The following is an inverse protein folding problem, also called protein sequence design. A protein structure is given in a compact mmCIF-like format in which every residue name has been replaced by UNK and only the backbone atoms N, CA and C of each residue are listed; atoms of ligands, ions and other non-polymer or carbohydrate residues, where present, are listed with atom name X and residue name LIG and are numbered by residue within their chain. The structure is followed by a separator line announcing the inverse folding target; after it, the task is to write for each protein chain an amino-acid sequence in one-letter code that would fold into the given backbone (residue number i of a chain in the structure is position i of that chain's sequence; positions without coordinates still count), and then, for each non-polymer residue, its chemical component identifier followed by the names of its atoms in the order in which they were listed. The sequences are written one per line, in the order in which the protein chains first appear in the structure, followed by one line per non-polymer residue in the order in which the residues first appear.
data_IF_984864342519
#
_entry.id   IF_984864342519
#
_cell.length_a   1.000
_cell.length_b   1.000
_cell.length_c   1.000
_cell.angle_alpha   90.00
_cell.angle_beta   90.00
_cell.angle_gamma   90.00
#
_symmetry.space_group_name_H-M   'P 1'
#
loop_
_entity.id
_entity.type
_entity.pdbx_description
1 polymer ?
#
# COMPACT_ATOMS: atom_id res chain seq x y z
N UNK A 1 -4.29 -45.45 -15.56
CA UNK A 1 -3.88 -44.56 -14.72
C UNK A 1 -3.57 -44.45 -13.33
N UNK A 2 -2.59 -45.51 -12.79
CA UNK A 2 -1.97 -45.41 -11.26
C UNK A 2 -1.37 -44.01 -11.11
N UNK A 3 -1.88 -43.49 -10.96
CA UNK A 3 -1.54 -41.78 -10.08
C UNK A 3 -0.48 -42.56 -8.73
N UNK A 4 0.87 -42.47 -8.64
CA UNK A 4 1.79 -42.83 -7.42
C UNK A 4 1.39 -41.84 -6.47
N UNK A 5 1.19 -42.39 -5.49
CA UNK A 5 0.89 -41.66 -3.82
C UNK A 5 1.96 -40.65 -3.46
N UNK A 6 2.86 -41.05 -4.20
CA UNK A 6 3.99 -40.09 -3.90
C UNK A 6 3.63 -38.83 -4.80
N UNK A 7 3.39 -38.95 -6.01
CA UNK A 7 3.05 -37.86 -6.49
C UNK A 7 1.98 -37.06 -6.54
N UNK A 8 0.53 -37.99 -5.55
CA UNK A 8 -0.13 -36.75 -4.99
C UNK A 8 0.27 -36.45 -3.95
N UNK A 9 0.66 -36.41 -3.00
CA UNK A 9 1.94 -35.97 -1.69
C UNK A 9 2.32 -35.12 -2.04
N UNK A 10 3.28 -34.52 -3.40
CA UNK A 10 3.99 -34.19 -3.57
C UNK A 10 2.99 -32.57 -3.66
N UNK A 11 2.46 -32.87 -4.97
CA UNK A 11 1.34 -32.14 -5.56
C UNK A 11 0.82 -31.35 -4.06
N UNK A 12 0.18 -32.10 -3.49
CA UNK A 12 -0.85 -31.82 -1.84
C UNK A 12 0.17 -30.40 -1.45
N UNK A 13 1.50 -30.90 -0.97
CA UNK A 13 2.56 -30.11 -0.26
C UNK A 13 2.56 -28.87 -1.00
N UNK A 14 3.25 -28.93 -2.11
CA UNK A 14 3.51 -27.65 -3.51
C UNK A 14 1.91 -26.76 -3.08
N UNK A 15 0.76 -27.01 -2.96
CA UNK A 15 -0.66 -26.47 -3.28
C UNK A 15 -0.62 -25.81 -1.72
N UNK A 16 -0.44 -26.76 -0.71
CA UNK A 16 -0.40 -25.81 0.53
C UNK A 16 0.88 -24.80 1.08
N UNK A 17 2.14 -24.96 0.38
CA UNK A 17 3.09 -24.01 0.07
C UNK A 17 2.67 -22.82 0.05
N UNK A 18 2.18 -22.68 -1.36
CA UNK A 18 1.28 -21.48 -2.19
C UNK A 18 0.17 -20.92 -1.46
N UNK A 19 -0.81 -21.86 -0.80
CA UNK A 19 -1.78 -21.39 -0.17
C UNK A 19 -1.02 -20.59 0.94
N UNK A 20 -0.11 -21.28 2.11
CA UNK A 20 0.51 -20.48 2.61
C UNK A 20 1.27 -19.25 2.52
N UNK A 21 1.48 -19.39 0.91
CA UNK A 21 2.37 -18.01 0.60
C UNK A 21 1.47 -16.59 0.53
N UNK A 22 0.45 -17.19 0.17
CA UNK A 22 -0.51 -16.13 -0.72
C UNK A 22 -0.93 -15.47 0.93
N UNK A 23 -1.61 -16.21 1.84
CA UNK A 23 -1.84 -15.89 3.38
C UNK A 23 -1.19 -15.59 4.22
N UNK A 24 0.41 -15.87 4.37
CA UNK A 24 1.56 -14.97 4.78
C UNK A 24 1.77 -13.71 3.59
N UNK A 25 1.47 -13.62 2.62
CA UNK A 25 1.55 -12.20 1.88
C UNK A 25 0.32 -11.55 1.89
N UNK A 26 -1.18 -11.96 2.15
CA UNK A 26 -2.18 -11.23 2.41
C UNK A 26 -2.14 -10.48 4.08
N UNK A 27 -1.95 -11.33 4.49
CA UNK A 27 -1.54 -10.75 6.27
C UNK A 27 -0.24 -10.09 6.54
N UNK A 28 0.35 -10.00 5.53
CA UNK A 28 1.52 -8.97 5.63
C UNK A 28 1.19 -7.17 5.58
N UNK A 29 -0.09 -7.17 4.26
CA UNK A 29 -0.45 -6.04 4.20
C UNK A 29 -0.68 -5.16 5.57
N UNK A 30 -1.37 -5.51 6.45
CA UNK A 30 -1.53 -5.05 7.66
C UNK A 30 -0.36 -5.18 8.64
N UNK A 31 0.64 -4.06 8.96
CA UNK A 31 1.80 -4.58 9.97
C UNK A 31 1.64 -4.54 11.27
N UNK A 32 2.11 -5.42 12.19
CA UNK A 32 1.86 -5.94 13.52
C UNK A 32 2.32 -4.47 14.33
N UNK A 33 2.63 -3.32 13.61
CA UNK A 33 2.90 -2.53 14.29
C UNK A 33 1.58 -1.24 14.41
N UNK A 34 0.56 -1.94 13.87
CA UNK A 34 -0.98 -1.27 14.04
C UNK A 34 -1.48 -1.48 15.24
N UNK A 35 -0.41 -1.27 16.54
CA UNK A 35 -1.40 -1.38 18.23
C UNK A 35 -1.90 -0.33 18.10
N UNK A 36 -2.03 0.73 17.42
CA UNK A 36 -2.89 1.74 17.10
C UNK A 36 -3.14 2.05 15.31
N UNK A 37 -4.47 1.45 15.54
CA UNK A 37 -5.19 1.79 13.99
C UNK A 37 -5.23 3.28 13.70
N UNK A 38 -5.52 4.08 14.64
CA UNK A 38 -6.23 5.15 14.48
C UNK A 38 -4.81 6.11 14.30
N UNK A 39 -3.18 5.92 14.69
CA UNK A 39 -2.13 6.30 14.64
C UNK A 39 -1.78 5.92 13.07
N UNK A 40 -2.32 4.60 12.44
CA UNK A 40 -1.45 4.40 11.02
C UNK A 40 -2.51 4.89 10.29
N UNK A 41 -3.69 5.63 10.52
CA UNK A 41 -4.72 5.81 9.47
C UNK A 41 -4.66 7.17 9.57
N UNK A 42 -4.18 7.96 10.38
CA UNK A 42 -3.55 9.79 10.82
C UNK A 42 -2.53 10.13 10.20
N UNK A 43 -1.05 9.16 10.04
CA UNK A 43 -0.20 8.87 9.73
C UNK A 43 -0.26 8.71 7.74
N UNK A 44 -1.36 7.76 7.48
CA UNK A 44 -1.50 8.11 6.02
C UNK A 44 -2.32 9.33 5.75
N UNK A 45 -3.30 10.01 7.04
CA UNK A 45 -4.32 11.09 6.03
C UNK A 45 -2.82 12.34 5.92
N UNK A 46 -2.13 12.51 6.63
CA UNK A 46 -1.28 13.60 6.70
C UNK A 46 -0.05 12.94 5.79
N UNK A 47 0.24 12.24 5.27
CA UNK A 47 0.77 11.60 4.27
C UNK A 47 0.14 12.02 2.64
N UNK A 48 -1.05 11.57 3.08
CA UNK A 48 -1.61 12.30 1.48
C UNK A 48 -1.93 13.79 0.91
N UNK A 49 -2.45 13.92 2.42
CA UNK A 49 -2.80 15.75 2.60
C UNK A 49 -1.40 16.38 1.99
N UNK A 50 -0.81 15.59 2.31
CA UNK A 50 0.81 16.65 1.79
C UNK A 50 1.34 16.72 0.34
N UNK A 51 0.93 15.09 0.30
CA UNK A 51 0.87 15.27 -1.62
C UNK A 51 -0.20 15.53 -2.40
N UNK A 52 -1.27 15.80 -1.59
CA UNK A 52 -2.26 17.33 -2.30
C UNK A 52 -2.09 18.32 -1.98
N UNK A 53 -1.71 18.55 -1.60
CA UNK A 53 -0.92 20.19 -0.87
C UNK A 53 0.21 20.08 -2.20
N UNK A 54 1.28 19.25 -2.39
CA UNK A 54 2.35 19.83 -3.48
C UNK A 54 1.80 19.46 -4.81
N UNK A 55 0.49 19.05 -5.40
CA UNK A 55 -0.02 18.92 -6.74
C UNK A 55 -0.74 20.30 -6.73
N UNK A 56 -1.41 20.59 -5.78
CA UNK A 56 -2.04 22.26 -5.73
C UNK A 56 -1.15 23.52 -5.53
N UNK A 57 -0.13 23.20 -4.80
CA UNK A 57 0.82 24.31 -5.31
C UNK A 57 1.88 24.38 -6.42
N UNK A 58 1.88 22.78 -7.09
CA UNK A 58 2.68 22.94 -8.49
C UNK A 58 1.57 23.26 -9.56
N UNK A 59 0.99 24.21 -9.55
CA UNK A 59 -0.24 25.25 -10.57
C UNK A 59 -1.44 23.22 -10.97
N UNK A 60 -1.75 22.55 -10.02
CA UNK A 60 -2.49 21.70 -9.77
C UNK A 60 -1.93 20.93 -11.12
N UNK A 61 -0.92 20.44 -11.56
CA UNK A 61 -0.55 18.97 -12.28
C UNK A 61 -1.15 17.59 -12.10
N UNK A 62 -1.99 17.42 -11.44
CA UNK A 62 -3.15 16.38 -11.05
C UNK A 62 -2.70 15.66 -12.61
N UNK A 63 -3.07 14.50 -12.40
CA UNK A 63 -2.94 13.61 -13.44
C UNK A 63 -1.62 13.69 -14.43
N UNK A 64 -0.50 14.33 -13.81
CA UNK A 64 0.93 13.77 -14.18
C UNK A 64 1.18 12.61 -13.15
N UNK A 65 1.69 11.92 -13.88
CA UNK A 65 2.07 10.03 -12.78
C UNK A 65 3.20 10.14 -12.49
N UNK A 66 4.41 11.23 -12.80
CA UNK A 66 5.48 11.27 -12.46
C UNK A 66 5.93 12.33 -11.56
N UNK A 67 5.30 13.23 -11.68
CA UNK A 67 4.81 14.21 -10.58
C UNK A 67 4.05 13.43 -9.23
N UNK A 68 3.01 12.78 -9.44
CA UNK A 68 2.51 12.24 -7.99
C UNK A 68 3.58 11.15 -7.49
N UNK A 69 4.52 10.37 -8.42
CA UNK A 69 5.44 9.83 -7.51
C UNK A 69 6.58 10.25 -7.26
N UNK A 70 6.73 11.30 -7.61
CA UNK A 70 7.80 12.48 -7.06
C UNK A 70 6.91 12.79 -5.60
N UNK A 71 6.16 13.55 -5.67
CA UNK A 71 5.07 13.65 -4.23
C UNK A 71 5.27 12.82 -3.38
N UNK A 72 4.61 11.56 -4.25
CA UNK A 72 4.69 10.20 -3.30
C UNK A 72 6.17 9.95 -2.33
N UNK A 73 7.38 10.14 -3.06
CA UNK A 73 8.74 9.87 -2.68
C UNK A 73 9.04 11.39 -1.49
N UNK A 74 8.65 12.25 -2.09
CA UNK A 74 8.83 13.21 -0.62
C UNK A 74 8.24 13.39 0.21
N UNK A 75 6.99 13.07 0.03
CA UNK A 75 6.18 12.71 1.49
C UNK A 75 6.70 11.69 2.36
N UNK A 76 7.54 10.76 1.85
CA UNK A 76 7.93 9.70 2.47
C UNK A 76 9.38 10.15 3.57
N UNK A 77 8.61 10.63 4.29
CA UNK A 77 9.93 11.19 5.37
C UNK A 77 10.09 11.62 6.91
N UNK A 78 11.14 11.88 7.65
CA UNK A 78 11.28 11.71 8.97
C UNK A 78 10.68 10.83 10.05
N UNK A 79 9.52 11.05 10.63
CA UNK A 79 8.93 9.37 11.35
C UNK A 79 8.20 8.23 10.72
N UNK A 80 7.53 9.36 9.41
CA UNK A 80 6.90 8.20 8.77
C UNK A 80 8.01 7.56 7.58
N UNK A 81 9.13 7.35 7.78
CA UNK A 81 10.54 6.88 6.99
C UNK A 81 10.71 6.11 8.23
N UNK A 82 11.07 6.73 9.31
CA UNK A 82 11.75 5.85 10.07
C UNK A 82 10.77 4.45 10.61
N UNK A 83 9.66 5.18 10.75
CA UNK A 83 8.33 3.73 11.31
C UNK A 83 8.13 2.94 9.78
N UNK A 84 8.95 3.05 8.55
CA UNK A 84 8.62 2.65 7.31
C UNK A 84 7.18 2.46 6.97
N UNK A 85 6.10 3.25 7.74
CA UNK A 85 4.81 3.57 7.53
C UNK A 85 4.43 4.01 5.56
N UNK A 86 5.22 4.81 5.77
CA UNK A 86 5.29 5.73 4.29
C UNK A 86 5.31 4.69 2.77
N UNK A 87 6.17 3.81 3.56
CA UNK A 87 6.76 3.20 2.43
C UNK A 87 5.72 2.10 2.00
N UNK A 88 4.96 1.96 2.75
CA UNK A 88 3.34 1.16 2.80
C UNK A 88 2.54 1.86 1.73
N UNK A 89 2.04 3.30 2.11
CA UNK A 89 1.27 3.88 1.56
C UNK A 89 1.52 4.18 0.37
N UNK A 90 2.99 4.26 -0.08
CA UNK A 90 3.57 5.09 -1.04
C UNK A 90 3.24 3.91 -2.41
N UNK A 91 3.62 2.46 -1.95
CA UNK A 91 3.43 1.40 -2.98
C UNK A 91 1.63 0.92 -3.11
N UNK A 92 1.21 1.41 -2.02
CA UNK A 92 -0.15 1.16 -2.36
C UNK A 92 -0.79 2.40 -3.28
N UNK A 93 -0.72 3.12 -3.14
CA UNK A 93 -1.29 4.37 -3.81
C UNK A 93 -0.30 4.69 -5.40
N UNK A 94 0.81 3.48 -5.41
CA UNK A 94 1.63 3.52 -6.69
C UNK A 94 1.12 2.52 -7.41
N UNK A 95 0.50 1.82 -6.71
CA UNK A 95 -0.01 0.50 -7.55
C UNK A 95 -1.44 0.65 -8.63
N UNK A 96 -1.76 2.29 -8.34
CA UNK A 96 -3.08 2.42 -9.59
C UNK A 96 -2.94 3.89 -9.14
N UNK A 97 -1.62 4.30 -9.76
CA UNK A 97 -1.93 5.83 -9.92
C UNK A 97 -2.97 7.12 -10.69
N UNK A 98 -2.99 6.40 -11.43
CA UNK A 98 -4.44 6.78 -12.63
C UNK A 98 -5.70 7.14 -11.36
N UNK A 99 -5.78 6.07 -10.66
CA UNK A 99 -6.76 6.62 -9.21
C UNK A 99 -6.72 7.52 -8.57
N UNK A 100 -5.24 7.60 -7.79
CA UNK A 100 -5.02 7.94 -6.71
C UNK A 100 -4.26 9.56 -6.97
N UNK A 101 -4.09 9.77 -7.75
CA UNK A 101 -3.84 10.91 -8.51
C UNK A 101 -4.90 12.36 -7.81
N UNK A 102 -6.45 11.25 -8.21
CA UNK A 102 -8.07 11.90 -8.36
C UNK A 102 -8.29 11.83 -7.04
N UNK A 103 -7.96 10.67 -6.51
CA UNK A 103 -8.58 10.13 -5.17
C UNK A 103 -7.98 11.18 -3.65
N UNK A 104 -6.85 11.45 -3.90
CA UNK A 104 -6.01 11.89 -2.98
C UNK A 104 -6.27 13.40 -2.62
N UNK A 105 -7.14 13.78 -3.18
CA UNK A 105 -8.00 14.58 -3.06
C UNK A 105 -8.45 15.12 -1.62
N UNK A 106 -9.01 14.15 -1.15
CA UNK A 106 -10.08 13.61 -0.34
C UNK A 106 -9.27 12.68 0.80
N UNK A 107 -8.27 12.93 1.11
CA UNK A 107 -7.16 12.18 1.98
C UNK A 107 -7.53 11.03 2.71
N UNK A 108 -9.05 11.35 3.33
CA UNK A 108 -9.55 10.02 4.30
C UNK A 108 -9.79 8.92 3.42
N UNK A 109 -10.40 9.73 2.67
CA UNK A 109 -10.93 8.41 1.42
C UNK A 109 -9.82 7.46 0.72
N UNK A 110 -9.47 8.30 -0.10
CA UNK A 110 -7.76 7.24 -0.45
C UNK A 110 -7.28 6.28 0.65
N UNK A 111 -6.82 6.96 2.07
CA UNK A 111 -6.60 5.87 2.47
C UNK A 111 -7.53 4.91 2.91
N UNK A 112 -8.60 5.00 3.45
CA UNK A 112 -9.83 3.80 3.20
C UNK A 112 -9.54 3.04 1.91
N UNK A 113 -9.11 3.70 0.83
CA UNK A 113 -9.35 2.57 -0.65
C UNK A 113 -8.12 1.67 -0.23
N UNK A 114 -6.93 2.18 0.05
CA UNK A 114 -6.01 1.49 0.40
C UNK A 114 -5.54 0.72 1.50
N UNK A 115 -6.63 0.50 2.66
CA UNK A 115 -7.28 -0.18 3.76
C UNK A 115 -6.10 0.23 4.77
N UNK A 116 -5.45 1.55 4.81
CA UNK A 116 -4.77 2.66 5.93
C UNK A 116 -5.22 3.06 6.78
N UNK A 117 -6.99 3.18 6.59
CA UNK A 117 -8.22 3.55 7.43
C UNK A 117 -8.62 2.06 6.82
#
# INVERSE_FOLDING_TARGET
MRISLVSVALTAVCLFLVGCGILLHNKTRIPPEAMDRHAYCADCINYASHIDDMIRRGNNVRGNQQFFKYASDVSCRGQLLISKRCLRYRRAFLDNPDKFMFDIEVPSQACIAIQAC
#
